data_IF_345529090675
#
_entry.id   IF_345529090675
#
_cell.length_a   1.000
_cell.length_b   1.000
_cell.length_c   1.000
_cell.angle_alpha   90.00
_cell.angle_beta   90.00
_cell.angle_gamma   90.00
#
_symmetry.space_group_name_H-M   'P 1'
#
loop_
_entity.id
_entity.type
_entity.pdbx_description
1 polymer ?
#
# COMPACT_ATOMS: atom_id res chain seq x y z
N UNK A 1 -10.22 -25.76 -37.68
CA UNK A 1 -10.66 -24.60 -37.48
C UNK A 1 -11.95 -23.45 -36.44
N UNK A 2 -12.95 -23.98 -36.85
CA UNK A 2 -14.04 -23.65 -35.81
C UNK A 2 -14.13 -23.94 -34.66
N UNK A 3 -13.53 -25.36 -34.13
CA UNK A 3 -13.35 -26.04 -32.42
C UNK A 3 -12.17 -25.28 -32.12
N UNK A 4 -10.64 -24.67 -33.19
CA UNK A 4 -9.97 -23.34 -32.17
C UNK A 4 -10.43 -22.43 -32.35
N UNK A 5 -11.11 -21.54 -33.06
CA UNK A 5 -11.42 -20.59 -32.77
C UNK A 5 -12.60 -19.93 -32.13
N UNK A 6 -13.14 -21.07 -31.83
CA UNK A 6 -14.24 -21.42 -30.59
C UNK A 6 -13.83 -21.11 -29.21
N UNK A 7 -12.52 -22.39 -29.26
CA UNK A 7 -11.37 -22.56 -28.11
C UNK A 7 -10.69 -20.67 -27.60
N UNK A 8 -10.36 -20.59 -28.33
CA UNK A 8 -9.50 -19.11 -28.30
C UNK A 8 -9.85 -17.56 -27.87
N UNK A 9 -11.63 -17.96 -28.43
CA UNK A 9 -12.97 -16.76 -27.88
C UNK A 9 -13.40 -16.89 -26.33
N UNK A 10 -13.32 -18.63 -26.33
CA UNK A 10 -13.88 -18.50 -24.67
C UNK A 10 -12.70 -18.33 -23.32
N UNK A 11 -11.39 -18.18 -23.96
CA UNK A 11 -10.10 -18.00 -23.04
C UNK A 11 -9.99 -16.46 -23.27
N UNK A 12 -10.72 -15.34 -23.97
CA UNK A 12 -10.85 -14.33 -23.67
C UNK A 12 -12.33 -13.67 -22.77
N UNK A 13 -13.02 -14.93 -22.39
CA UNK A 13 -13.96 -14.70 -21.49
C UNK A 13 -13.83 -14.52 -19.96
N UNK A 14 -12.17 -15.26 -19.72
CA UNK A 14 -12.04 -15.14 -18.08
C UNK A 14 -11.52 -13.78 -17.85
N UNK A 15 -12.59 -13.47 -16.81
CA UNK A 15 -12.52 -12.11 -16.08
C UNK A 15 -11.11 -11.98 -15.40
N UNK A 16 -10.16 -11.07 -16.01
CA UNK A 16 -8.57 -10.90 -15.42
C UNK A 16 -8.90 -9.49 -14.52
N UNK A 17 -9.54 -9.82 -13.30
CA UNK A 17 -9.71 -8.94 -12.15
C UNK A 17 -9.13 -9.94 -11.08
N UNK A 18 -7.83 -10.04 -11.17
CA UNK A 18 -7.05 -10.45 -10.04
C UNK A 18 -6.81 -9.09 -9.73
N UNK A 19 -7.62 -8.36 -8.90
CA UNK A 19 -7.32 -7.81 -7.78
C UNK A 19 -7.98 -8.20 -6.92
N UNK A 20 -7.28 -9.16 -6.00
CA UNK A 20 -7.74 -9.84 -4.73
C UNK A 20 -8.01 -8.81 -3.50
N UNK A 21 -8.49 -8.84 -2.70
CA UNK A 21 -8.97 -8.09 -1.48
C UNK A 21 -7.47 -7.68 -1.05
N UNK A 22 -6.77 -6.99 -0.01
CA UNK A 22 -5.85 -7.10 0.87
C UNK A 22 -5.81 -8.01 1.69
N UNK A 23 -5.13 -8.96 2.07
CA UNK A 23 -5.24 -10.22 2.90
C UNK A 23 -5.24 -9.78 4.59
N UNK A 24 -6.95 -9.57 4.51
CA UNK A 24 -7.11 -9.27 5.92
C UNK A 24 -7.16 -10.01 7.03
N UNK A 25 -6.57 -10.06 8.02
CA UNK A 25 -5.96 -10.74 8.91
C UNK A 25 -4.71 -11.66 9.12
N UNK A 26 -4.11 -11.45 7.70
CA UNK A 26 -2.44 -12.14 7.68
C UNK A 26 -1.57 -11.11 7.82
N UNK A 27 -0.70 -11.17 8.42
CA UNK A 27 0.67 -10.53 8.95
C UNK A 27 1.48 -10.59 7.30
N UNK A 28 1.46 -8.77 6.88
CA UNK A 28 2.17 -8.47 5.64
C UNK A 28 3.34 -8.76 5.81
N UNK A 29 4.18 -9.19 4.56
CA UNK A 29 5.88 -9.53 4.31
C UNK A 29 6.38 -8.72 5.09
N UNK A 30 7.43 -8.56 5.97
CA UNK A 30 8.29 -7.66 6.37
C UNK A 30 8.82 -7.02 5.04
N UNK A 31 9.26 -5.80 5.09
CA UNK A 31 9.88 -4.84 4.42
C UNK A 31 11.15 -4.47 5.51
N UNK A 32 12.22 -4.72 4.65
CA UNK A 32 13.81 -4.21 5.24
C UNK A 32 14.24 -3.16 3.86
N UNK A 33 14.46 -1.89 4.52
CA UNK A 33 15.32 -0.59 3.61
C UNK A 33 16.45 -0.90 3.92
N UNK A 34 17.33 -1.36 3.04
CA UNK A 34 18.83 -1.15 3.57
C UNK A 34 19.68 -1.22 2.19
N UNK A 35 20.95 -0.30 2.56
CA UNK A 35 21.83 -0.19 1.21
C UNK A 35 21.13 0.79 -0.10
N UNK A 36 21.16 -0.05 -1.25
CA UNK A 36 20.89 0.34 -2.45
C UNK A 36 19.27 0.50 -2.54
N UNK A 37 18.73 -0.27 -1.69
CA UNK A 37 16.95 -0.42 -1.40
C UNK A 37 16.13 0.55 -0.89
N UNK A 38 17.22 1.74 -0.21
CA UNK A 38 16.65 2.66 0.70
C UNK A 38 17.46 3.12 2.12
N UNK A 39 17.78 3.98 2.57
CA UNK A 39 17.63 4.24 4.25
C UNK A 39 17.30 5.00 4.62
N UNK A 40 17.03 5.50 6.54
CA UNK A 40 16.32 6.41 6.84
C UNK A 40 17.40 8.03 6.28
N UNK A 41 16.65 8.94 6.25
CA UNK A 41 17.28 10.18 6.16
C UNK A 41 18.40 10.35 7.24
N UNK A 42 18.49 9.87 8.26
CA UNK A 42 19.36 9.97 9.23
C UNK A 42 20.47 9.21 8.47
N UNK A 43 20.38 8.07 8.03
CA UNK A 43 20.97 6.52 7.64
C UNK A 43 20.78 5.70 8.80
N UNK A 44 21.38 4.36 8.07
CA UNK A 44 21.00 3.33 8.79
C UNK A 44 19.85 2.88 7.97
N UNK A 45 19.48 1.30 8.58
CA UNK A 45 18.46 0.29 7.46
C UNK A 45 17.31 0.80 8.68
N UNK A 46 15.66 0.24 7.81
CA UNK A 46 14.40 0.75 8.68
C UNK A 46 14.28 -0.39 8.24
N UNK A 47 13.21 -1.38 9.53
CA UNK A 47 12.39 -2.66 9.18
C UNK A 47 11.16 -2.15 9.42
N UNK A 48 10.00 -2.50 8.63
CA UNK A 48 8.77 -2.70 8.82
C UNK A 48 8.16 -3.19 10.43
N UNK A 49 8.75 -4.24 11.39
CA UNK A 49 9.11 -4.60 12.15
C UNK A 49 8.91 -3.38 13.71
N UNK A 50 9.41 -2.35 13.11
CA UNK A 50 9.05 -0.80 13.74
C UNK A 50 7.79 -0.34 13.96
N UNK A 51 6.55 -0.82 12.60
CA UNK A 51 5.47 -0.58 12.72
C UNK A 51 4.60 -1.37 13.44
N UNK A 52 4.99 -2.34 14.87
CA UNK A 52 4.39 -3.43 15.38
C UNK A 52 4.05 -2.39 16.85
N UNK A 53 2.80 -3.02 17.92
CA UNK A 53 1.97 -2.20 18.73
C UNK A 53 1.50 -1.45 19.02
N UNK A 54 0.95 -0.52 17.79
CA UNK A 54 0.13 0.38 17.46
C UNK A 54 -0.76 0.28 16.39
N UNK A 55 -2.18 1.18 16.17
CA UNK A 55 -2.72 0.86 14.94
C UNK A 55 -2.22 2.03 13.91
N UNK A 56 -1.79 1.62 13.06
CA UNK A 56 -1.27 2.23 11.64
C UNK A 56 -1.85 2.45 10.61
N UNK A 57 -2.22 3.93 10.05
CA UNK A 57 -2.95 3.75 8.98
C UNK A 57 -1.78 4.16 8.13
N UNK A 58 -1.77 3.34 7.07
CA UNK A 58 -0.75 3.94 5.87
C UNK A 58 -1.46 5.05 4.36
N UNK A 59 -0.92 5.62 4.17
CA UNK A 59 -0.79 6.50 2.89
C UNK A 59 -0.18 6.21 2.04
N UNK A 60 -0.74 5.82 0.69
CA UNK A 60 0.44 5.56 -0.69
C UNK A 60 -0.18 6.67 -1.15
N UNK A 61 0.94 7.57 -1.60
CA UNK A 61 1.01 9.44 -1.92
C UNK A 61 1.53 9.06 -3.48
N UNK A 62 1.00 9.59 -4.70
CA UNK A 62 1.64 10.21 -5.50
C UNK A 62 1.72 11.78 -5.10
N UNK A 63 3.13 12.29 -5.10
CA UNK A 63 3.19 13.67 -5.20
C UNK A 63 2.39 14.85 -6.06
N UNK A 64 2.30 14.19 -7.17
CA UNK A 64 1.23 15.51 -7.76
C UNK A 64 -0.37 15.57 -7.66
N UNK A 65 -0.79 14.66 -7.07
CA UNK A 65 -2.12 14.26 -6.10
C UNK A 65 -2.15 13.96 -5.15
N UNK A 66 -1.63 15.12 -4.59
CA UNK A 66 -0.98 14.89 -2.66
C UNK A 66 -2.35 15.24 -1.96
N UNK A 67 -3.19 15.92 -2.83
CA UNK A 67 -4.44 16.37 -1.39
C UNK A 67 -5.39 15.95 -1.69
N UNK A 68 -5.33 14.33 -2.46
CA UNK A 68 -6.89 13.15 -2.90
C UNK A 68 -6.59 12.77 -1.50
N UNK A 69 -5.99 12.21 -0.59
CA UNK A 69 -6.20 11.45 1.02
C UNK A 69 -6.66 12.57 2.31
N UNK A 70 -6.94 13.84 1.37
CA UNK A 70 -7.17 15.05 2.50
C UNK A 70 -8.17 14.59 3.54
N UNK A 71 -9.39 14.48 2.96
CA UNK A 71 -10.34 13.83 3.60
C UNK A 71 -11.04 12.96 4.42
N UNK A 72 -9.44 12.22 4.40
CA UNK A 72 -9.50 10.63 5.72
C UNK A 72 -8.75 10.83 6.48
N UNK A 73 -7.21 11.95 6.24
CA UNK A 73 -6.54 12.16 6.60
C UNK A 73 -7.42 13.72 7.72
N UNK A 74 -7.90 14.03 7.58
CA UNK A 74 -8.88 15.08 8.11
C UNK A 74 -9.77 14.53 8.94
N UNK A 75 -10.87 13.85 8.48
CA UNK A 75 -11.65 12.51 9.17
C UNK A 75 -10.82 12.07 10.38
N UNK A 76 -9.59 11.30 10.17
CA UNK A 76 -8.64 10.83 11.43
C UNK A 76 -8.14 11.74 12.48
N UNK A 77 -8.02 12.82 11.87
CA UNK A 77 -7.16 14.18 12.91
C UNK A 77 -8.50 14.79 13.93
N UNK A 78 -9.74 14.86 12.74
CA UNK A 78 -11.02 14.75 14.20
C UNK A 78 -10.92 14.40 14.99
N UNK A 79 -10.98 12.76 14.77
CA UNK A 79 -11.31 11.68 15.97
C UNK A 79 -10.19 11.93 17.03
N UNK A 80 -9.20 12.51 17.19
CA UNK A 80 -8.29 12.72 18.09
C UNK A 80 -7.75 11.58 19.40
N UNK A 81 -7.42 10.16 18.20
CA UNK A 81 -6.80 9.03 18.66
C UNK A 81 -5.73 9.23 19.60
N UNK A 82 -5.49 8.60 20.51
CA UNK A 82 -4.48 8.34 21.31
C UNK A 82 -3.38 8.04 20.75
N UNK A 83 -2.06 9.00 20.48
CA UNK A 83 -1.01 9.17 19.83
C UNK A 83 -0.27 7.84 20.66
N UNK A 84 -0.37 7.18 21.55
CA UNK A 84 0.50 5.85 22.04
C UNK A 84 -0.24 4.81 21.33
N UNK A 85 -1.55 4.79 20.95
CA UNK A 85 -2.38 3.70 20.05
C UNK A 85 -2.33 3.79 18.98
N UNK A 86 -2.27 5.11 17.63
CA UNK A 86 -2.76 5.19 16.59
C UNK A 86 -1.14 6.11 16.24
N UNK A 87 -1.27 5.55 15.06
CA UNK A 87 0.08 6.51 14.13
C UNK A 87 -0.28 6.61 12.66
N UNK A 88 -0.20 7.60 12.48
CA UNK A 88 0.56 7.16 10.59
C UNK A 88 1.74 7.12 10.10
N UNK A 89 1.32 6.28 8.60
CA UNK A 89 2.90 5.64 7.82
C UNK A 89 2.21 6.43 6.83
N UNK A 90 3.40 7.24 5.37
CA UNK A 90 3.26 7.85 4.54
C UNK A 90 4.21 6.67 3.79
N UNK A 91 3.86 6.20 2.57
CA UNK A 91 4.42 5.83 0.98
C UNK A 91 4.47 7.02 0.38
N UNK A 92 5.33 7.54 -0.39
CA UNK A 92 5.10 8.49 -1.22
C UNK A 92 5.76 8.06 -2.69
N UNK A 93 5.17 7.95 -3.29
CA UNK A 93 5.44 7.02 -4.53
C UNK A 93 5.90 8.25 -5.63
N UNK A 94 7.49 8.33 -5.56
CA UNK A 94 8.00 9.37 -6.54
C UNK A 94 8.26 9.08 -7.79
N UNK A 95 7.56 7.91 -8.14
CA UNK A 95 7.55 7.45 -9.65
C UNK A 95 6.20 7.55 -10.27
N UNK A 96 5.32 8.10 -9.35
CA UNK A 96 4.18 8.60 -10.18
C UNK A 96 3.89 9.77 -10.32
N UNK A 97 5.20 10.73 -10.34
CA UNK A 97 4.90 11.81 -10.90
C UNK A 97 4.90 12.22 -12.43
#
# INVERSE_FOLDING_TARGET
MKKVITLCCAALLLPSFVFGPLPVGEKPSQVVLEGDQGNRVNGGSWSSDELVGAVHVLFYVDPDESDLNNAASDALKAEHFDKAQYRSVAIINMDAT
#
